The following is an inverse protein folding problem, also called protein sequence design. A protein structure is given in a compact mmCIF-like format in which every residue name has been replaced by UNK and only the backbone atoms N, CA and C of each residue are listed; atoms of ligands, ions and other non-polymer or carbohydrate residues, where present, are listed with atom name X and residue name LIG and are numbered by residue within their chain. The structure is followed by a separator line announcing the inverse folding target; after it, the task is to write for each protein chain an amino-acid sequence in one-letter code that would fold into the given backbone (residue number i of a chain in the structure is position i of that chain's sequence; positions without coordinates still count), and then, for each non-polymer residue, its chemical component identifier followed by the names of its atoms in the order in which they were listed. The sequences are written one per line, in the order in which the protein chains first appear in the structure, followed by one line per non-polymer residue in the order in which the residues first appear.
data_IF_339830093442
#
_entry.id   IF_339830093442
#
_cell.length_a   1.000
_cell.length_b   1.000
_cell.length_c   1.000
_cell.angle_alpha   90.00
_cell.angle_beta   90.00
_cell.angle_gamma   90.00
#
_symmetry.space_group_name_H-M   'P 1'
#
loop_
_entity.id
_entity.type
_entity.pdbx_description
1 polymer ?
#
# COMPACT_ATOMS: atom_id res chain seq x y z
N UNK A 1 24.60 1.24 1.46
CA UNK A 1 24.18 0.94 0.21
C UNK A 1 23.90 2.39 -1.16
N UNK A 2 24.56 2.17 -1.52
CA UNK A 2 24.41 3.05 -2.72
C UNK A 2 23.18 3.18 -3.33
N UNK A 3 22.45 4.15 -3.57
CA UNK A 3 21.26 5.03 -4.01
C UNK A 3 21.85 4.10 -5.39
N UNK A 4 20.51 3.20 -6.30
CA UNK A 4 20.55 2.71 -7.37
C UNK A 4 20.21 3.53 -8.47
N UNK A 5 20.30 4.20 -9.64
CA UNK A 5 19.99 4.83 -10.48
C UNK A 5 18.64 4.61 -10.70
N UNK A 6 17.64 5.88 -11.12
CA UNK A 6 16.07 5.50 -11.37
C UNK A 6 16.52 4.55 -12.72
N UNK A 7 14.99 3.39 -12.56
CA UNK A 7 14.85 1.97 -13.47
C UNK A 7 14.97 2.87 -14.73
N UNK A 8 15.47 2.48 -15.94
CA UNK A 8 15.28 3.09 -17.29
C UNK A 8 13.58 2.74 -17.83
N UNK A 9 13.02 3.32 -18.60
CA UNK A 9 11.69 2.45 -19.43
C UNK A 9 11.77 1.23 -19.99
N UNK A 10 13.42 0.76 -20.65
CA UNK A 10 13.62 0.10 -21.23
C UNK A 10 13.76 -1.25 -20.52
N UNK A 11 15.01 -0.79 -19.12
CA UNK A 11 14.63 -1.82 -18.31
C UNK A 11 13.45 -2.24 -17.30
N UNK A 12 12.46 -1.72 -17.08
CA UNK A 12 10.85 -1.54 -16.96
C UNK A 12 10.34 -2.26 -18.15
N UNK A 13 10.41 -2.24 -19.18
CA UNK A 13 9.77 -2.72 -20.04
C UNK A 13 9.95 -4.29 -20.09
N UNK A 14 11.43 -4.24 -19.95
CA UNK A 14 11.87 -5.85 -19.74
C UNK A 14 11.68 -6.52 -18.66
N UNK A 15 11.32 -5.69 -17.94
CA UNK A 15 10.74 -6.69 -16.11
C UNK A 15 9.31 -6.72 -16.69
N UNK A 16 8.66 -5.76 -17.30
CA UNK A 16 7.35 -5.88 -17.06
C UNK A 16 6.98 -7.47 -17.97
N UNK A 17 7.65 -7.61 -19.34
CA UNK A 17 8.09 -8.97 -20.60
C UNK A 17 7.52 -9.78 -19.53
N UNK A 18 9.09 -10.08 -18.95
CA UNK A 18 9.61 -11.21 -18.22
C UNK A 18 8.80 -12.00 -16.79
N UNK A 19 7.82 -10.52 -16.05
CA UNK A 19 7.29 -10.98 -14.78
C UNK A 19 5.36 -11.02 -15.12
N UNK A 20 5.40 -11.05 -16.48
CA UNK A 20 4.13 -11.30 -16.94
C UNK A 20 3.31 -13.23 -16.59
N UNK A 21 4.65 -14.00 -16.87
CA UNK A 21 4.30 -15.14 -16.61
C UNK A 21 4.60 -15.62 -15.30
N UNK A 22 5.44 -15.15 -14.37
CA UNK A 22 6.12 -15.10 -12.98
C UNK A 22 5.78 -15.35 -11.84
N UNK A 23 5.72 -16.44 -11.09
CA UNK A 23 4.73 -16.47 -9.87
C UNK A 23 5.16 -15.30 -8.93
N UNK A 24 4.33 -14.58 -8.18
CA UNK A 24 4.04 -13.68 -7.09
C UNK A 24 5.09 -13.55 -6.23
N UNK A 25 5.91 -14.49 -6.12
CA UNK A 25 6.95 -14.56 -5.27
C UNK A 25 8.55 -14.70 -5.88
N UNK A 26 8.72 -14.80 -7.39
CA UNK A 26 9.47 -14.44 -8.01
C UNK A 26 9.37 -12.85 -8.51
N UNK A 27 8.42 -11.90 -8.75
CA UNK A 27 7.64 -11.03 -8.91
C UNK A 27 8.35 -10.50 -7.60
N UNK A 28 8.47 -10.43 -6.14
CA UNK A 28 8.71 -9.78 -5.10
C UNK A 28 10.43 -9.85 -4.97
N UNK A 29 10.71 -10.97 -5.28
CA UNK A 29 12.38 -11.32 -5.26
C UNK A 29 13.11 -10.43 -6.18
N UNK A 30 12.04 -10.01 -7.27
CA UNK A 30 12.72 -9.25 -8.72
C UNK A 30 12.71 -7.69 -7.75
N UNK A 31 12.10 -7.53 -7.55
CA UNK A 31 11.53 -5.84 -6.79
C UNK A 31 12.30 -6.03 -5.76
N UNK A 32 12.16 -6.48 -4.98
CA UNK A 32 13.52 -6.63 -3.31
C UNK A 32 15.30 -6.00 -4.29
N UNK A 33 15.30 -7.40 -5.36
CA UNK A 33 16.62 -6.88 -5.64
C UNK A 33 16.50 -5.95 -6.63
N UNK A 34 15.93 -5.11 -7.23
CA UNK A 34 15.77 -3.56 -7.79
C UNK A 34 16.02 -2.32 -6.56
N UNK A 35 14.58 -2.55 -5.53
CA UNK A 35 14.38 -1.59 -4.76
C UNK A 35 14.55 -1.36 -3.75
N UNK A 36 15.14 -2.24 -2.82
CA UNK A 36 15.18 -2.11 -1.94
C UNK A 36 16.53 -1.29 -1.09
N UNK A 37 16.36 -0.81 -0.43
CA UNK A 37 15.66 -0.70 1.16
C UNK A 37 14.42 0.21 0.81
N UNK A 38 14.46 0.92 -0.29
CA UNK A 38 13.20 1.83 -0.69
C UNK A 38 11.69 0.99 -1.60
N UNK A 39 10.78 0.54 -1.21
CA UNK A 39 10.20 -0.44 -1.47
C UNK A 39 9.22 -1.10 -0.16
N UNK A 40 8.14 -0.69 -0.46
CA UNK A 40 7.10 -0.76 0.51
C UNK A 40 5.64 -1.65 -0.37
N UNK A 41 4.68 -2.21 0.51
CA UNK A 41 3.84 -2.66 0.62
C UNK A 41 2.67 -1.68 1.09
N UNK A 42 2.21 -1.41 0.14
CA UNK A 42 0.82 -0.51 0.28
C UNK A 42 -0.49 -1.81 0.64
N UNK A 43 -1.13 -1.64 1.75
CA UNK A 43 -1.85 -2.95 2.40
C UNK A 43 -3.33 -2.10 2.94
N UNK A 44 -4.40 -2.35 2.46
CA UNK A 44 -5.97 -2.16 2.74
C UNK A 44 -6.18 -3.03 3.62
N UNK A 45 -5.99 -4.31 3.67
CA UNK A 45 -6.24 -5.59 4.34
C UNK A 45 -6.83 -6.78 3.66
N UNK A 46 -7.71 -5.90 2.42
CA UNK A 46 -8.10 -6.75 1.61
C UNK A 46 -7.57 -8.11 1.44
N UNK A 47 -8.18 -9.62 1.04
CA UNK A 47 -7.83 -10.96 0.49
C UNK A 47 -5.90 -10.72 -0.24
N UNK A 48 -5.97 -9.89 -1.38
CA UNK A 48 -5.03 -9.88 -2.26
C UNK A 48 -3.97 -9.42 -1.17
N UNK A 49 -3.79 -8.55 -0.42
CA UNK A 49 -2.81 -7.61 0.48
C UNK A 49 -2.64 -8.60 1.28
N UNK A 50 -3.07 -9.13 1.87
CA UNK A 50 -2.72 -10.04 3.49
C UNK A 50 -1.64 -11.68 2.55
N UNK A 51 -2.34 -12.14 0.95
CA UNK A 51 -1.35 -12.94 0.45
C UNK A 51 -0.14 -12.44 0.39
N UNK A 52 0.21 -11.05 -0.27
CA UNK A 52 1.25 -10.65 -0.19
C UNK A 52 2.01 -10.13 0.84
N UNK A 53 1.35 -9.61 2.08
CA UNK A 53 2.22 -10.23 3.34
C UNK A 53 2.40 -11.37 3.48
N UNK A 54 1.62 -12.10 3.38
CA UNK A 54 2.04 -13.51 3.95
C UNK A 54 3.30 -14.23 3.15
N UNK A 55 3.27 -13.70 1.73
CA UNK A 55 4.21 -14.24 0.61
C UNK A 55 5.93 -13.40 1.45
N UNK A 56 5.39 -12.11 1.74
CA UNK A 56 6.59 -11.54 1.99
C UNK A 56 7.26 -11.83 3.53
N UNK A 57 6.38 -12.17 4.33
CA UNK A 57 6.61 -12.91 5.61
C UNK A 57 7.51 -14.00 5.44
N UNK A 58 6.86 -14.40 4.95
CA UNK A 58 7.39 -16.92 4.99
C UNK A 58 8.41 -16.46 4.35
N UNK A 59 8.84 -15.23 3.31
CA UNK A 59 10.17 -15.83 2.52
C UNK A 59 11.33 -14.33 2.86
N UNK A 60 10.65 -13.96 3.95
CA UNK A 60 11.48 -12.57 5.06
C UNK A 60 12.29 -11.58 3.45
N UNK A 61 11.22 -11.12 2.86
CA UNK A 61 12.05 -10.22 2.48
C UNK A 61 11.52 -9.09 2.86
N UNK A 62 12.92 -8.17 2.46
CA UNK A 62 12.55 -6.98 3.34
C UNK A 62 12.32 -5.78 2.72
N UNK A 63 10.90 -6.05 2.68
CA UNK A 63 9.78 -4.87 2.37
C UNK A 63 8.84 -4.43 3.46
N UNK A 64 9.10 -3.09 3.86
CA UNK A 64 7.98 -2.31 4.35
C UNK A 64 6.76 -2.91 4.03
N UNK A 65 6.12 -2.88 5.15
CA UNK A 65 4.16 -2.67 4.90
C UNK A 65 3.61 -0.74 5.85
N UNK A 66 2.66 -0.41 4.60
CA UNK A 66 1.95 0.53 5.24
C UNK A 66 0.48 0.37 4.95
N UNK A 67 0.00 1.08 5.42
CA UNK A 67 -2.15 1.30 4.87
C UNK A 67 -2.14 2.90 5.56
N UNK A 68 -2.97 3.07 4.70
CA UNK A 68 -3.23 5.05 4.63
C UNK A 68 -4.80 4.60 6.05
N UNK A 69 -4.20 5.06 7.21
CA UNK A 69 -5.03 4.87 8.38
C UNK A 69 -6.07 6.47 8.06
N UNK A 70 -7.14 6.20 7.51
CA UNK A 70 -8.18 7.13 6.78
C UNK A 70 -8.54 7.97 8.41
N UNK A 71 -8.97 7.11 8.95
CA UNK A 71 -8.96 7.31 10.53
C UNK A 71 -11.06 6.75 10.71
N UNK A 72 -11.67 6.51 9.31
CA UNK A 72 -12.70 5.56 9.12
C UNK A 72 -13.00 4.06 9.05
N UNK A 73 -11.73 3.68 9.07
CA UNK A 73 -11.82 2.29 8.73
C UNK A 73 -12.94 1.12 9.98
N UNK A 74 -13.57 0.29 9.38
CA UNK A 74 -14.59 -0.47 9.84
C UNK A 74 -13.41 -0.78 11.49
N UNK A 75 -14.18 -1.24 12.52
CA UNK A 75 -13.33 -1.34 13.63
C UNK A 75 -12.68 -3.28 13.42
N UNK A 76 -13.36 -3.62 12.50
CA UNK A 76 -13.15 -5.04 12.13
C UNK A 76 -11.64 -4.97 11.18
N UNK A 77 -11.77 -4.12 10.77
CA UNK A 77 -9.74 -3.92 10.10
C UNK A 77 -9.13 -3.42 10.94
N UNK A 78 -9.24 -2.36 11.82
CA UNK A 78 -8.14 -2.42 12.97
C UNK A 78 -8.08 -3.38 13.59
N UNK A 79 -8.54 -4.37 14.13
CA UNK A 79 -8.49 -5.67 14.68
C UNK A 79 -7.67 -6.33 14.06
N UNK A 80 -8.29 -6.66 12.52
CA UNK A 80 -7.59 -7.74 11.86
C UNK A 80 -5.61 -7.12 11.59
N UNK A 81 -6.00 -6.05 11.57
CA UNK A 81 -4.56 -5.04 11.49
C UNK A 81 -3.84 -5.57 12.68
N UNK A 82 -4.24 -5.78 13.65
CA UNK A 82 -3.40 -6.04 15.03
C UNK A 82 -3.11 -7.53 15.01
N UNK A 83 -4.24 -8.70 14.28
CA UNK A 83 -3.98 -9.59 14.42
C UNK A 83 -2.84 -10.04 13.43
N UNK A 84 -2.43 -8.81 12.05
CA UNK A 84 -1.59 -9.58 10.92
C UNK A 84 -0.29 -9.09 11.54
N UNK A 85 0.17 -8.09 12.14
CA UNK A 85 0.76 -7.36 13.03
C UNK A 85 1.39 -8.64 14.03
N UNK A 86 0.48 -9.17 15.27
CA UNK A 86 1.06 -10.11 15.55
C UNK A 86 1.56 -11.59 15.28
N UNK A 87 0.33 -11.99 13.95
CA UNK A 87 0.79 -13.28 12.95
C UNK A 87 2.01 -13.19 12.77
N UNK A 88 2.84 -12.20 11.83
CA UNK A 88 3.85 -12.67 11.07
C UNK A 88 4.76 -11.77 11.47
N UNK A 89 4.84 -10.94 12.95
CA UNK A 89 5.91 -10.38 13.64
C UNK A 89 6.32 -9.04 12.99
N UNK A 90 5.52 -8.54 12.26
CA UNK A 90 5.67 -7.21 11.49
C UNK A 90 5.23 -5.90 11.65
N UNK A 91 5.42 -4.82 11.59
CA UNK A 91 4.76 -3.51 11.94
C UNK A 91 4.48 -3.12 10.16
N UNK A 92 3.05 -2.71 10.51
CA UNK A 92 2.53 -1.94 9.62
C UNK A 92 2.36 -0.57 9.73
N UNK A 93 3.18 0.70 8.88
CA UNK A 93 2.99 1.77 9.49
C UNK A 93 1.85 2.91 8.62
N UNK A 94 1.17 2.60 9.67
CA UNK A 94 -0.42 3.75 9.40
C UNK A 94 0.35 5.06 9.06
N UNK A 95 0.29 5.72 7.68
CA UNK A 95 0.04 7.13 7.57
C UNK A 95 -1.46 7.85 8.12
N UNK A 96 -1.36 8.59 8.65
CA UNK A 96 -2.79 9.33 8.93
C UNK A 96 -2.67 10.54 8.24
N UNK A 97 -3.79 11.40 8.16
CA UNK A 97 -4.20 12.38 7.43
C UNK A 97 -3.75 13.45 8.34
N UNK A 98 -3.34 14.69 7.37
CA UNK A 98 -2.81 15.85 8.52
C UNK A 98 -3.98 16.68 9.01
N UNK A 99 -5.44 16.66 8.72
CA UNK A 99 -6.30 16.99 9.21
C UNK A 99 -6.84 15.84 10.07
N UNK A 100 -7.61 16.30 11.18
CA UNK A 100 -8.81 15.64 11.95
C UNK A 100 -10.00 15.60 11.31
N UNK A 101 -11.23 14.86 11.74
CA UNK A 101 -12.48 14.51 10.77
C UNK A 101 -13.16 15.51 11.15
N UNK A 102 -13.25 16.45 12.47
CA UNK A 102 -13.74 17.42 12.78
C UNK A 102 -13.21 18.85 12.28
N UNK A 103 -12.17 18.75 11.81
CA UNK A 103 -11.30 20.15 11.00
C UNK A 103 -11.91 19.93 9.53
N UNK A 104 -11.91 18.62 9.02
CA UNK A 104 -12.55 18.71 8.23
C UNK A 104 -13.92 19.04 7.72
N UNK A 105 -14.48 18.51 8.58
CA UNK A 105 -16.35 18.75 8.72
C UNK A 105 -16.45 20.18 9.01
N UNK A 106 -15.74 20.66 9.69
CA UNK A 106 -15.81 22.49 9.72
C UNK A 106 -15.61 23.29 8.26
N UNK A 107 -14.71 22.33 7.28
CA UNK A 107 -14.12 22.79 6.04
C UNK A 107 -15.37 22.95 4.82
N UNK A 108 -15.59 21.62 5.25
CA UNK A 108 -16.86 21.32 3.98
C UNK A 108 -18.21 20.84 4.44
N UNK A 109 -18.53 21.60 5.30
CA UNK A 109 -19.98 21.43 6.36
C UNK A 109 -20.52 20.47 6.47
N UNK A 110 -21.62 20.17 7.12
CA UNK A 110 -22.15 19.08 7.59
C UNK A 110 -23.18 18.09 6.86
N UNK A 111 -23.43 18.15 6.16
CA UNK A 111 -24.17 16.97 5.27
C UNK A 111 -23.43 16.20 4.33
N UNK A 112 -23.32 15.02 4.87
CA UNK A 112 -22.90 13.74 4.87
C UNK A 112 -23.53 13.20 3.94
N UNK A 113 -24.20 13.18 2.89
CA UNK A 113 -24.69 12.07 1.77
C UNK A 113 -23.38 11.29 2.03
N UNK A 114 -23.89 9.96 1.03
CA UNK A 114 -22.87 8.97 0.94
C UNK A 114 -21.81 8.83 -0.28
N UNK A 115 -22.02 10.23 -1.09
CA UNK A 115 -20.98 11.07 -2.16
C UNK A 115 -19.81 11.50 -1.49
N UNK A 116 -20.48 12.78 -0.31
CA UNK A 116 -19.46 13.75 -0.46
C UNK A 116 -18.63 12.56 0.86
N UNK A 117 -19.13 11.55 1.82
CA UNK A 117 -17.89 10.33 2.46
C UNK A 117 -17.39 10.21 1.84
N UNK A 118 -17.49 9.45 0.75
CA UNK A 118 -16.61 8.95 -0.27
C UNK A 118 -15.30 9.86 -1.13
N UNK A 119 -16.19 10.96 -1.47
CA UNK A 119 -15.06 12.35 -1.44
C UNK A 119 -13.96 12.39 -0.87
N UNK A 120 -14.48 12.62 1.00
CA UNK A 120 -13.64 12.70 1.65
C UNK A 120 -12.49 11.94 2.19
N UNK A 121 -13.13 10.60 2.13
CA UNK A 121 -11.65 9.21 1.94
C UNK A 121 -11.09 9.52 1.00
N UNK A 122 -11.38 9.66 -0.23
CA UNK A 122 -10.43 9.89 -1.39
C UNK A 122 -9.70 11.20 -1.13
N UNK A 123 -10.14 12.49 -0.64
CA UNK A 123 -9.54 13.65 -0.33
C UNK A 123 -8.27 13.22 0.42
N UNK A 124 -8.35 12.54 1.79
CA UNK A 124 -7.36 12.26 2.63
C UNK A 124 -6.62 11.17 1.60
N UNK A 125 -7.10 10.10 1.08
CA UNK A 125 -6.14 8.98 0.91
C UNK A 125 -4.49 9.82 -0.35
N UNK A 126 -5.05 10.81 -0.98
CA UNK A 126 -4.35 11.25 -2.07
C UNK A 126 -3.09 11.94 -1.42
N UNK A 127 -3.02 12.36 -0.63
CA UNK A 127 -2.02 13.17 0.48
C UNK A 127 -1.42 12.64 0.72
N UNK A 128 -2.03 11.44 1.47
CA UNK A 128 -1.53 10.49 2.49
C UNK A 128 -0.43 9.54 2.15
N UNK A 129 -0.98 9.21 0.20
CA UNK A 129 -0.40 8.26 0.05
C UNK A 129 0.98 8.94 -0.09
N UNK A 130 0.90 10.28 -1.09
CA UNK A 130 2.08 11.05 -1.12
C UNK A 130 3.13 10.99 -0.14
N UNK A 131 2.83 11.13 1.35
CA UNK A 131 3.92 11.41 2.47
C UNK A 131 4.16 9.74 2.25
N UNK A 132 3.35 8.50 2.32
CA UNK A 132 3.86 7.06 2.03
C UNK A 132 4.85 7.08 1.25
N UNK A 133 4.98 7.43 0.47
CA UNK A 133 6.13 7.17 -0.84
C UNK A 133 7.02 8.19 -0.83
N UNK A 134 7.27 9.54 0.06
CA UNK A 134 8.19 9.82 0.18
C UNK A 134 9.53 9.42 0.91
N UNK A 135 10.51 9.44 -0.29
CA UNK A 135 11.55 8.28 -0.16
C UNK A 135 11.70 6.86 -0.29
N UNK A 136 10.78 6.45 -1.10
CA UNK A 136 10.38 4.92 -1.67
C UNK A 136 11.02 5.19 -3.10
N UNK A 137 11.45 4.26 -3.61
CA UNK A 137 12.06 4.24 -5.17
C UNK A 137 10.94 3.28 -5.99
N UNK A 138 10.29 2.44 -5.21
CA UNK A 138 8.56 1.90 -6.13
C UNK A 138 8.05 1.02 -4.82
N UNK A 139 6.58 0.86 -5.03
CA UNK A 139 6.00 0.45 -4.02
C UNK A 139 5.23 -1.06 -4.58
N UNK A 140 4.84 -2.04 -4.06
CA UNK A 140 3.46 -2.97 -4.02
C UNK A 140 2.14 -2.67 -4.29
N UNK A 141 1.06 -3.38 -4.90
CA UNK A 141 -0.15 -3.12 -4.14
C UNK A 141 -0.93 -4.14 -4.37
N UNK A 142 -2.05 -4.80 -3.79
CA UNK A 142 -2.94 -6.15 -4.35
C UNK A 142 -3.64 -5.96 -5.37
N UNK A 143 -3.49 -5.38 -6.29
CA UNK A 143 -4.11 -4.74 -7.56
C UNK A 143 -4.69 -6.27 -8.54
N UNK A 144 -5.50 -6.70 -9.02
CA UNK A 144 -5.56 -7.51 -9.99
C UNK A 144 -6.38 -7.31 -11.28
N UNK A 145 -6.03 -8.17 -11.91
CA UNK A 145 -6.53 -7.64 -13.30
C UNK A 145 -8.08 -7.81 -12.90
N UNK A 146 -8.56 -8.88 -12.46
CA UNK A 146 -10.32 -9.31 -12.51
C UNK A 146 -10.84 -9.03 -11.53
N UNK A 147 -10.58 -7.56 -11.02
CA UNK A 147 -11.14 -6.52 -9.77
C UNK A 147 -12.16 -5.99 -10.08
N UNK A 148 -12.27 -5.35 -11.46
CA UNK A 148 -12.93 -4.18 -12.33
C UNK A 148 -13.38 -5.50 -13.26
N UNK A 149 -15.21 -5.31 -13.53
CA UNK A 149 -15.48 -5.86 -14.54
C UNK A 149 -15.00 -5.05 -15.78
N UNK A 150 -14.68 -5.50 -17.34
CA UNK A 150 -14.95 -5.45 -18.15
C UNK A 150 -16.04 -3.49 -18.58
#
# INVERSE_FOLDING_TARGET
MADKAAPTDEELSGAATLLESADPVATLEWAVARFAPKLSLACSFGPEDLVLVDLIARHRLPIDVFTLDTGVFFPETYALWREVEARYGIKVRGVRPAQSIEEQAAAHGAEREHLAQVAAVIGRALPQLGAALDGLAAWVTGIRRDQTPD
#
